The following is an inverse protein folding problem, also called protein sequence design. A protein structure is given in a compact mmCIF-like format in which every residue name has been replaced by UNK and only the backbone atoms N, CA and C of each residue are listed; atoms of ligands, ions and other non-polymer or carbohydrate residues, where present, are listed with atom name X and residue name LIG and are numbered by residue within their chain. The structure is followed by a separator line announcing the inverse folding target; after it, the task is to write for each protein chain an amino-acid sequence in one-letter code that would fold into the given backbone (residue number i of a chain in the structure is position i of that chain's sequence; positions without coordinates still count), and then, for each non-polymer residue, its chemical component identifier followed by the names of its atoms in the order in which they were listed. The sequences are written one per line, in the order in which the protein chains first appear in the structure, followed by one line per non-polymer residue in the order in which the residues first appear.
data_IF_551186604041
#
_entry.id   IF_551186604041
#
_cell.length_a   1.000
_cell.length_b   1.000
_cell.length_c   1.000
_cell.angle_alpha   90.00
_cell.angle_beta   90.00
_cell.angle_gamma   90.00
#
_symmetry.space_group_name_H-M   'P 1'
#
loop_
_entity.id
_entity.type
_entity.pdbx_description
1 polymer ?
#
# COMPACT_ATOMS: atom_id res chain seq x y z
N UNK A 1 31.12 -46.60 1.28
CA UNK A 1 30.51 -46.11 1.64
C UNK A 1 29.30 -46.40 0.88
N UNK A 2 28.27 -46.07 0.09
CA UNK A 2 27.25 -46.94 0.60
C UNK A 2 25.91 -45.95 1.93
N UNK A 3 25.70 -44.95 1.40
CA UNK A 3 23.89 -45.66 1.38
C UNK A 3 23.51 -44.19 0.52
N UNK A 4 22.85 -44.42 -0.64
CA UNK A 4 21.59 -44.84 -1.42
C UNK A 4 19.90 -44.94 -0.43
N UNK A 5 19.25 -44.03 -0.95
CA UNK A 5 18.31 -43.94 -0.66
C UNK A 5 17.60 -42.22 -1.51
N UNK A 6 17.71 -42.08 -2.96
CA UNK A 6 16.70 -42.62 -3.86
C UNK A 6 14.95 -41.99 -3.43
N UNK A 7 14.51 -41.40 -4.38
CA UNK A 7 13.36 -41.04 -4.78
C UNK A 7 12.62 -39.62 -4.02
N UNK A 8 11.90 -39.26 -4.71
CA UNK A 8 11.32 -37.72 -4.42
C UNK A 8 9.64 -37.45 -4.37
N UNK A 9 9.30 -36.96 -3.25
CA UNK A 9 7.48 -36.63 -3.23
C UNK A 9 7.45 -35.43 -3.44
N UNK A 10 6.41 -35.35 -4.58
CA UNK A 10 5.83 -34.23 -5.61
C UNK A 10 5.15 -33.93 -4.54
N UNK A 11 5.38 -33.15 -3.75
CA UNK A 11 3.86 -32.35 -2.81
C UNK A 11 3.47 -31.23 -3.44
N UNK A 12 2.06 -31.41 -4.53
CA UNK A 12 1.25 -30.50 -5.33
C UNK A 12 0.01 -30.00 -3.54
N UNK A 13 -0.30 -28.85 -3.61
CA UNK A 13 -1.31 -27.80 -3.03
C UNK A 13 -1.39 -27.75 -1.96
N UNK A 14 -1.73 -26.60 -1.12
CA UNK A 14 -2.01 -26.76 0.33
C UNK A 14 -2.00 -24.79 0.58
N UNK A 15 -2.47 -23.93 -0.14
CA UNK A 15 -3.04 -22.87 0.49
C UNK A 15 -4.01 -23.04 1.99
N UNK A 16 -4.17 -23.18 2.87
CA UNK A 16 -4.56 -22.61 3.84
C UNK A 16 -3.53 -22.37 5.85
N UNK A 17 -3.76 -21.23 5.70
CA UNK A 17 -4.46 -20.18 6.17
C UNK A 17 -4.32 -20.88 7.87
N UNK A 18 -4.01 -19.89 8.53
CA UNK A 18 -4.05 -19.62 10.02
C UNK A 18 -4.69 -20.81 11.50
N UNK A 19 -4.10 -20.20 12.18
CA UNK A 19 -4.80 -20.18 13.67
C UNK A 19 -5.22 -21.17 13.89
N UNK A 20 -4.26 -22.24 14.91
CA UNK A 20 -4.71 -22.59 16.76
C UNK A 20 -6.00 -22.24 16.89
N UNK A 21 -6.58 -23.93 17.45
CA UNK A 21 -7.10 -24.26 18.43
C UNK A 21 -8.55 -23.28 19.53
N UNK A 22 -9.89 -24.05 19.14
CA UNK A 22 -10.44 -23.73 20.13
C UNK A 22 -12.03 -24.17 20.28
N UNK A 23 -12.63 -25.14 20.64
CA UNK A 23 -14.14 -25.42 20.59
C UNK A 23 -15.17 -24.47 21.19
N UNK A 24 -16.26 -25.09 20.58
CA UNK A 24 -17.48 -25.09 21.22
C UNK A 24 -18.96 -24.55 19.98
N UNK A 25 -19.47 -25.87 19.84
CA UNK A 25 -20.71 -25.68 18.31
C UNK A 25 -22.19 -24.87 19.60
N UNK A 26 -22.62 -23.96 19.17
CA UNK A 26 -24.32 -24.54 19.25
C UNK A 26 -25.07 -24.32 17.97
N UNK A 27 -25.68 -25.71 17.69
CA UNK A 27 -26.76 -25.58 17.04
C UNK A 27 -27.35 -24.65 15.67
N UNK A 28 -28.25 -25.67 14.69
CA UNK A 28 -28.42 -25.63 13.38
C UNK A 28 -29.59 -24.48 13.63
N UNK A 29 -29.98 -23.70 12.61
CA UNK A 29 -31.21 -22.84 11.79
C UNK A 29 -30.91 -22.83 10.94
N UNK A 30 -31.88 -22.89 9.74
CA UNK A 30 -31.90 -22.88 8.30
C UNK A 30 -31.81 -21.30 8.14
N UNK A 31 -32.03 -21.18 6.71
CA UNK A 31 -32.06 -19.38 6.24
C UNK A 31 -33.28 -19.13 5.50
N UNK A 32 -34.11 -18.25 6.32
CA UNK A 32 -35.08 -17.49 5.91
C UNK A 32 -34.84 -16.45 5.04
N UNK A 33 -34.84 -16.60 3.58
CA UNK A 33 -34.71 -15.20 2.90
C UNK A 33 -36.28 -14.74 3.51
N UNK A 34 -35.76 -13.09 3.63
CA UNK A 34 -36.70 -12.29 3.46
C UNK A 34 -36.07 -10.87 2.86
N UNK A 35 -36.44 -10.52 1.38
CA UNK A 35 -36.22 -9.73 0.50
C UNK A 35 -36.53 -8.36 1.53
N UNK A 36 -36.23 -7.64 1.69
CA UNK A 36 -36.81 -5.99 1.66
C UNK A 36 -35.95 -5.47 1.09
N UNK A 37 -36.12 -5.09 0.03
CA UNK A 37 -35.87 -4.04 -1.08
C UNK A 37 -36.31 -2.33 -0.50
N UNK A 38 -35.11 -1.46 -0.40
CA UNK A 38 -35.52 0.06 -0.19
C UNK A 38 -34.84 0.58 -1.10
N UNK A 39 -35.59 1.15 -1.88
CA UNK A 39 -35.61 2.31 -3.03
C UNK A 39 -34.62 3.56 -2.82
N UNK A 40 -33.84 3.90 -3.54
CA UNK A 40 -32.49 4.67 -3.36
C UNK A 40 -33.17 6.35 -2.61
N UNK A 41 -32.55 6.73 -1.39
CA UNK A 41 -32.92 8.13 -0.95
C UNK A 41 -31.84 9.16 -2.02
N UNK A 42 -32.02 9.85 -2.65
CA UNK A 42 -31.07 10.89 -3.21
C UNK A 42 -31.09 11.69 -1.62
N UNK A 43 -29.96 11.80 -1.51
CA UNK A 43 -29.86 13.13 -0.51
C UNK A 43 -28.30 13.85 -1.39
N UNK A 44 -29.22 15.10 -2.12
CA UNK A 44 -28.67 15.85 -2.73
C UNK A 44 -27.59 16.67 -1.87
N UNK A 45 -26.16 16.52 -1.89
CA UNK A 45 -25.33 18.05 -1.90
C UNK A 45 -25.60 18.39 -0.15
N UNK A 46 -24.16 18.17 0.30
CA UNK A 46 -23.20 19.44 0.45
C UNK A 46 -22.03 19.00 0.87
N UNK A 47 -21.55 18.98 -0.31
CA UNK A 47 -20.10 19.34 -0.62
C UNK A 47 -19.45 20.09 0.15
N UNK A 48 -18.63 19.85 0.71
CA UNK A 48 -17.35 21.09 1.73
C UNK A 48 -16.84 22.19 0.68
N UNK A 49 -16.95 23.32 0.64
CA UNK A 49 -16.66 24.23 -0.12
C UNK A 49 -15.22 24.59 -0.04
N UNK A 50 -14.62 23.77 -0.78
CA UNK A 50 -13.10 23.70 -1.04
C UNK A 50 -12.82 25.00 -0.80
N UNK A 51 -12.09 25.15 0.54
CA UNK A 51 -11.52 27.08 0.80
C UNK A 51 -10.28 26.52 -0.65
N UNK A 52 -10.34 27.79 -1.26
CA UNK A 52 -9.14 27.43 -1.94
C UNK A 52 -7.45 28.25 -1.15
N UNK A 53 -7.48 27.87 0.14
CA UNK A 53 -6.91 27.91 1.11
C UNK A 53 -5.76 26.73 1.15
N UNK A 54 -5.42 26.11 0.07
CA UNK A 54 -3.82 25.35 -0.29
C UNK A 54 -3.69 25.48 -1.95
N UNK A 55 -2.84 26.15 -2.34
CA UNK A 55 -2.01 25.66 -3.45
C UNK A 55 -0.63 25.18 -2.74
N UNK A 56 -1.34 23.95 -2.50
CA UNK A 56 -0.51 22.95 -1.87
C UNK A 56 0.70 22.85 -3.41
N UNK A 57 2.23 23.21 -3.22
CA UNK A 57 2.68 22.70 -4.29
C UNK A 57 2.18 21.52 -5.33
N UNK A 58 1.90 21.19 -6.16
CA UNK A 58 1.76 19.55 -6.54
C UNK A 58 2.73 18.83 -6.67
N UNK A 59 4.07 19.24 -6.08
CA UNK A 59 5.05 17.82 -5.46
C UNK A 59 5.57 17.94 -4.59
N UNK A 60 5.13 18.81 -3.77
CA UNK A 60 5.20 18.78 -1.86
C UNK A 60 4.20 18.15 -1.20
N UNK A 61 4.44 17.31 -0.30
CA UNK A 61 3.86 16.85 0.78
C UNK A 61 3.95 17.83 1.93
N UNK A 62 4.51 18.42 2.31
CA UNK A 62 4.66 19.51 3.57
C UNK A 62 5.30 19.02 4.63
N UNK A 63 5.75 17.42 4.43
CA UNK A 63 6.53 16.80 5.56
C UNK A 63 8.08 16.70 4.96
N UNK A 64 9.36 17.51 5.50
CA UNK A 64 10.32 17.46 4.93
C UNK A 64 10.91 16.04 4.49
N UNK A 65 11.00 14.79 6.06
CA UNK A 65 11.36 13.83 5.28
C UNK A 65 10.89 12.91 4.22
N UNK A 66 9.59 13.26 4.02
CA UNK A 66 8.93 12.51 3.00
C UNK A 66 9.61 13.24 1.31
N UNK A 67 9.49 14.58 1.41
CA UNK A 67 9.76 15.28 0.35
C UNK A 67 11.36 14.87 0.10
N UNK A 68 11.90 14.57 0.78
CA UNK A 68 13.40 14.44 0.51
C UNK A 68 13.77 13.27 0.07
N UNK A 69 13.33 12.34 0.79
CA UNK A 69 13.08 10.67 0.11
C UNK A 69 12.31 10.69 -1.14
N UNK A 70 11.18 11.27 -1.67
CA UNK A 70 10.67 11.47 -3.16
C UNK A 70 11.69 12.19 -3.97
N UNK A 71 12.60 13.10 -3.80
CA UNK A 71 13.49 13.67 -4.46
C UNK A 71 14.28 12.84 -5.18
N UNK A 72 15.16 12.45 -4.00
CA UNK A 72 16.11 11.66 -3.92
C UNK A 72 15.71 10.33 -4.63
N UNK A 73 15.08 9.85 -4.65
CA UNK A 73 13.77 8.30 -4.82
C UNK A 73 13.88 8.60 -6.74
N UNK A 74 13.44 9.81 -6.90
CA UNK A 74 12.96 10.45 -8.33
C UNK A 74 14.30 10.44 -9.02
N UNK A 75 15.63 11.36 -8.16
CA UNK A 75 16.43 11.68 -9.15
C UNK A 75 17.11 10.37 -9.44
N UNK A 76 16.97 9.32 -8.54
CA UNK A 76 17.88 7.74 -8.65
C UNK A 76 17.33 7.18 -10.22
N UNK A 77 15.78 7.27 -10.00
CA UNK A 77 15.04 6.49 -10.96
C UNK A 77 15.47 7.04 -12.60
N UNK A 78 15.47 8.43 -12.54
CA UNK A 78 16.20 9.29 -13.69
C UNK A 78 17.18 8.95 -13.93
N UNK A 79 18.50 8.90 -13.16
CA UNK A 79 19.69 8.48 -13.68
C UNK A 79 19.93 7.10 -13.68
N UNK A 80 19.51 5.86 -12.56
CA UNK A 80 19.95 4.35 -12.68
C UNK A 80 19.16 4.03 -13.38
N UNK A 81 18.08 3.88 -13.46
CA UNK A 81 16.97 2.83 -13.97
C UNK A 81 16.87 3.20 -15.30
N UNK A 82 16.61 1.49 -15.84
CA UNK A 82 16.45 1.54 -17.80
C UNK A 82 14.93 2.25 -17.50
N UNK A 83 14.87 2.50 -18.60
CA UNK A 83 13.22 3.47 -19.25
C UNK A 83 12.35 2.07 -18.78
N UNK A 84 12.10 1.13 -19.10
CA UNK A 84 11.50 0.20 -19.30
C UNK A 84 11.27 -0.05 -17.34
N UNK A 85 12.24 0.09 -17.01
CA UNK A 85 11.88 -0.18 -15.72
C UNK A 85 11.11 1.16 -14.94
N UNK A 86 11.36 2.30 -15.28
CA UNK A 86 11.28 3.77 -14.50
C UNK A 86 9.83 3.83 -14.94
N UNK A 87 9.10 3.24 -15.64
CA UNK A 87 7.41 3.43 -15.80
C UNK A 87 6.96 2.43 -14.17
N UNK A 88 7.12 1.77 -14.02
CA UNK A 88 6.64 1.11 -12.54
C UNK A 88 7.55 1.91 -11.40
N UNK A 89 8.33 2.22 -11.77
CA UNK A 89 8.84 2.49 -10.24
C UNK A 89 8.28 3.84 -10.21
N UNK A 90 8.28 5.06 -11.06
CA UNK A 90 7.38 6.43 -11.53
C UNK A 90 5.66 6.15 -10.89
N UNK A 91 4.94 5.30 -11.27
CA UNK A 91 3.61 4.65 -10.87
C UNK A 91 3.80 4.30 -9.52
N UNK A 92 4.41 3.87 -8.54
CA UNK A 92 4.56 3.42 -7.39
C UNK A 92 4.74 4.59 -6.80
N UNK A 93 5.91 5.84 -7.25
CA UNK A 93 5.99 6.97 -6.26
C UNK A 93 4.93 8.28 -6.51
N UNK A 94 4.23 8.33 -7.94
CA UNK A 94 2.98 8.66 -7.95
C UNK A 94 2.33 8.43 -6.63
N UNK A 95 1.68 6.79 -6.88
CA UNK A 95 0.75 6.65 -5.10
C UNK A 95 1.35 6.95 -4.13
N UNK A 96 2.21 7.09 -3.84
CA UNK A 96 3.41 7.57 -2.59
C UNK A 96 2.74 8.93 -2.58
N UNK A 97 2.74 10.06 -3.43
CA UNK A 97 2.19 11.24 -3.20
C UNK A 97 0.83 11.48 -2.78
N UNK A 98 0.15 10.70 -4.07
CA UNK A 98 -1.51 10.92 -3.71
C UNK A 98 -1.71 10.34 -1.87
N UNK A 99 -1.19 9.35 -1.84
CA UNK A 99 -1.53 8.80 -0.55
C UNK A 99 -1.01 9.93 0.93
N UNK A 100 -0.04 10.23 0.41
CA UNK A 100 0.48 11.04 1.57
C UNK A 100 -0.23 12.73 1.93
N UNK A 101 -0.09 13.10 0.36
CA UNK A 101 -0.76 14.04 -0.20
C UNK A 101 -2.40 14.13 0.71
N UNK A 102 -2.83 12.70 0.96
CA UNK A 102 -4.35 12.75 1.41
C UNK A 102 -4.04 12.51 3.31
N UNK A 103 -3.26 11.77 3.65
CA UNK A 103 -2.54 12.33 5.19
C UNK A 103 -2.75 13.23 5.64
N UNK A 104 -1.62 14.17 4.57
CA UNK A 104 -1.06 15.89 4.95
C UNK A 104 -1.91 16.19 5.25
N UNK A 105 -3.49 15.92 4.27
CA UNK A 105 -4.82 16.98 4.35
C UNK A 105 -5.42 16.53 5.92
N UNK A 106 -5.22 15.33 6.42
CA UNK A 106 -5.82 14.82 7.37
C UNK A 106 -4.60 15.29 8.98
N UNK A 107 -5.40 16.05 9.99
CA UNK A 107 -4.98 16.45 11.31
C UNK A 107 -4.64 15.39 12.32
N UNK A 108 -5.47 14.19 11.91
CA UNK A 108 -5.14 12.58 12.80
C UNK A 108 -3.92 11.94 12.19
N UNK A 109 -4.02 12.11 10.61
CA UNK A 109 -2.69 10.82 9.91
C UNK A 109 -1.68 11.85 9.67
N UNK A 110 -1.72 13.24 9.66
CA UNK A 110 -0.36 14.04 9.52
C UNK A 110 0.57 13.68 10.09
N UNK A 111 0.50 13.39 11.87
CA UNK A 111 1.77 13.07 12.51
C UNK A 111 2.35 12.13 12.24
N UNK A 112 1.75 10.83 11.78
CA UNK A 112 2.14 9.42 11.09
C UNK A 112 3.04 9.17 10.08
N UNK A 113 2.88 10.47 8.78
CA UNK A 113 3.01 10.61 7.93
C UNK A 113 5.40 10.59 7.98
N UNK A 114 5.61 11.00 9.02
CA UNK A 114 7.23 10.97 8.70
C UNK A 114 7.41 9.04 9.02
N UNK A 115 6.98 8.30 9.80
CA UNK A 115 7.17 7.12 9.94
C UNK A 115 6.59 5.84 8.81
N UNK A 116 5.78 6.78 8.37
CA UNK A 116 5.24 5.94 7.07
C UNK A 116 6.27 6.45 5.87
N UNK A 117 6.98 7.67 5.74
CA UNK A 117 7.86 8.13 4.66
C UNK A 117 9.13 7.18 4.97
N UNK A 118 9.53 7.13 6.05
CA UNK A 118 10.45 5.99 6.49
C UNK A 118 10.32 4.90 5.83
N UNK A 119 9.20 4.18 6.30
CA UNK A 119 8.94 2.64 6.01
C UNK A 119 9.27 2.35 4.76
N UNK A 120 8.64 3.50 3.85
CA UNK A 120 8.50 3.43 2.30
C UNK A 120 9.74 3.61 1.73
N UNK A 121 10.59 4.68 2.38
CA UNK A 121 12.30 4.38 1.89
C UNK A 121 13.19 3.27 2.37
N UNK A 122 12.90 2.64 3.46
CA UNK A 122 13.69 1.58 3.69
C UNK A 122 13.08 0.58 2.79
N UNK A 123 11.86 0.26 2.23
CA UNK A 123 11.01 -0.36 1.62
C UNK A 123 11.49 -0.60 -0.23
N UNK A 124 11.77 0.98 -0.46
CA UNK A 124 12.12 1.54 -1.70
C UNK A 124 13.59 0.96 -2.18
N UNK A 125 14.18 1.32 -0.68
CA UNK A 125 15.84 0.96 -1.17
C UNK A 125 16.37 -0.42 -1.48
N UNK A 126 15.26 -1.37 -0.82
CA UNK A 126 15.33 -3.02 -0.63
C UNK A 126 15.17 -3.03 -2.18
N UNK A 127 14.03 -2.24 -3.03
CA UNK A 127 13.26 -2.41 -4.42
C UNK A 127 14.42 -2.05 -5.24
N UNK A 128 15.02 -1.19 -5.18
CA UNK A 128 15.26 -0.14 -6.08
C UNK A 128 17.16 -0.69 -5.99
N UNK A 129 18.04 -1.74 -5.27
CA UNK A 129 19.26 -1.90 -4.82
C UNK A 129 19.67 -2.42 -5.67
N UNK A 130 19.37 -3.62 -7.09
CA UNK A 130 19.99 -3.69 -8.06
C UNK A 130 19.86 -3.17 -9.54
N UNK A 131 19.60 -1.50 -8.92
CA UNK A 131 19.72 -0.24 -9.61
C UNK A 131 20.53 0.89 -8.79
N UNK A 132 21.96 0.43 -7.85
CA UNK A 132 22.59 1.23 -7.25
C UNK A 132 22.07 2.85 -7.10
N UNK A 133 20.38 2.39 -6.34
CA UNK A 133 20.13 3.38 -6.03
C UNK A 133 20.60 3.61 -4.17
N UNK A 134 20.59 4.88 -3.62
CA UNK A 134 20.77 5.05 -2.67
C UNK A 134 19.90 6.34 -2.36
N UNK A 135 19.12 6.50 -1.35
CA UNK A 135 18.34 7.51 -0.71
C UNK A 135 18.53 7.03 0.77
#
# INVERSE_FOLDING_TARGET
MKTKYLLPMLLLAGLAACSKDGATPPAASEPAQAAAETTPASAEVAAPAADPAMVADAGVIGIAECDDFLTAYEACVADKVPAESRIVLTEGMTQWRQSWKDMATNEAMRPLLPEVCKRARESAQAASSAYDCKF
#
